data_IF_585382863623
#
_entry.id   IF_585382863623
#
_cell.length_a   1.000
_cell.length_b   1.000
_cell.length_c   1.000
_cell.angle_alpha   90.00
_cell.angle_beta   90.00
_cell.angle_gamma   90.00
#
_symmetry.space_group_name_H-M   'P 1'
#
loop_
_entity.id
_entity.type
_entity.pdbx_description
1 polymer ?
#
# COMPACT_ATOMS: atom_id res chain seq x y z
N UNK A 1 14.28 3.77 -0.48
CA UNK A 1 14.19 2.38 -0.16
C UNK A 1 12.10 2.08 -0.59
N UNK A 2 12.14 1.20 -1.05
CA UNK A 2 10.71 0.92 -1.13
C UNK A 2 9.97 -0.04 -0.92
N UNK A 3 8.48 -0.16 -0.18
CA UNK A 3 8.02 -1.23 0.49
C UNK A 3 7.07 -1.57 -0.26
N UNK A 4 6.79 -3.30 -0.41
CA UNK A 4 5.91 -3.89 -1.57
C UNK A 4 5.01 -4.39 0.00
N UNK A 5 3.39 -4.41 -0.11
CA UNK A 5 2.63 -4.20 1.14
C UNK A 5 1.79 -5.04 0.23
N UNK A 6 0.68 -6.58 0.89
CA UNK A 6 0.04 -6.94 1.05
C UNK A 6 -1.28 -7.15 1.95
N UNK A 7 -2.10 -6.47 2.14
CA UNK A 7 -3.25 -6.54 2.93
C UNK A 7 -3.68 -5.08 3.89
N UNK A 8 -3.25 -4.05 2.94
CA UNK A 8 -3.42 -2.63 3.04
C UNK A 8 -4.87 -2.56 3.55
N UNK A 9 -5.95 -3.24 3.81
CA UNK A 9 -7.72 -2.92 3.74
C UNK A 9 -7.97 -3.25 4.75
N UNK A 10 -6.84 -4.35 5.78
CA UNK A 10 -7.38 -5.03 7.08
C UNK A 10 -6.92 -3.90 8.04
N UNK A 11 -7.63 -3.90 9.42
CA UNK A 11 -7.43 -2.46 10.39
C UNK A 11 -6.30 -2.37 10.94
N UNK A 12 -5.42 -3.72 10.94
CA UNK A 12 -3.99 -3.94 11.24
C UNK A 12 -2.85 -3.32 10.20
N UNK A 13 -3.29 -3.96 9.31
CA UNK A 13 -2.43 -3.97 7.63
C UNK A 13 -2.38 -2.23 7.23
N UNK A 14 -3.49 -2.00 7.44
CA UNK A 14 -3.96 -0.47 7.26
C UNK A 14 -2.97 0.58 7.62
N UNK A 15 -3.27 0.46 9.50
CA UNK A 15 -2.20 1.44 10.30
C UNK A 15 -0.70 0.97 9.95
N UNK A 16 -0.27 0.01 9.60
CA UNK A 16 1.57 -0.68 9.48
C UNK A 16 1.06 0.37 7.54
N UNK A 17 1.00 0.17 6.74
CA UNK A 17 0.94 0.74 5.55
C UNK A 17 0.92 2.33 5.74
N UNK A 18 0.24 2.98 6.66
CA UNK A 18 0.28 4.21 7.19
C UNK A 18 1.69 4.61 8.02
N UNK A 19 2.06 4.09 8.68
CA UNK A 19 3.09 4.21 9.37
C UNK A 19 4.76 4.20 8.43
N UNK A 20 4.65 2.49 7.60
CA UNK A 20 5.68 3.19 6.31
C UNK A 20 6.00 4.08 6.13
N UNK A 21 4.81 4.66 5.38
CA UNK A 21 5.05 5.97 4.55
C UNK A 21 5.33 7.29 5.85
N UNK A 22 4.55 7.46 7.07
CA UNK A 22 4.97 8.53 7.92
C UNK A 22 6.64 8.24 8.33
N UNK A 23 7.54 6.88 8.02
CA UNK A 23 8.58 6.90 8.10
C UNK A 23 9.24 7.34 6.96
N UNK A 24 8.73 8.06 5.91
CA UNK A 24 9.31 8.46 4.63
C UNK A 24 10.10 7.05 3.68
N UNK A 25 9.35 5.98 3.79
CA UNK A 25 9.17 4.63 2.97
C UNK A 25 8.19 4.74 1.60
N UNK A 26 8.68 4.97 0.38
CA UNK A 26 7.96 4.70 -0.61
C UNK A 26 7.14 3.68 -0.43
N UNK A 27 5.51 3.38 -0.73
CA UNK A 27 4.89 2.32 -0.36
C UNK A 27 3.99 2.03 -1.97
N UNK A 28 4.07 0.54 -2.18
CA UNK A 28 3.39 0.31 -3.20
C UNK A 28 2.46 -0.89 -2.11
N UNK A 29 1.18 -1.13 -3.29
CA UNK A 29 0.29 -2.59 -2.53
C UNK A 29 -0.33 -2.98 -3.58
N UNK A 30 -1.35 -3.98 -3.43
CA UNK A 30 -1.95 -4.27 -4.19
C UNK A 30 -3.39 -4.76 -3.02
N UNK A 31 -4.35 -4.90 -4.19
CA UNK A 31 -5.75 -5.03 -3.76
C UNK A 31 -6.56 -6.10 -4.57
N UNK A 32 -6.83 -7.16 -3.65
CA UNK A 32 -7.37 -8.00 -4.31
C UNK A 32 -9.25 -7.49 -4.93
N UNK A 33 -9.89 -6.37 -4.45
CA UNK A 33 -11.08 -5.78 -4.74
C UNK A 33 -10.72 -4.40 -4.53
N UNK A 34 -11.35 -3.23 -5.31
CA UNK A 34 -11.28 -2.27 -5.22
C UNK A 34 -11.99 -1.80 -3.57
N UNK A 35 -11.46 -0.83 -2.65
CA UNK A 35 -11.70 -0.41 -1.36
C UNK A 35 -11.23 1.00 -1.15
N UNK A 36 -12.60 1.94 -0.77
CA UNK A 36 -12.20 3.34 -0.62
C UNK A 36 -11.39 3.37 1.35
N UNK A 37 -10.96 2.29 1.84
CA UNK A 37 -10.07 2.17 2.54
C UNK A 37 -8.86 2.20 3.09
N UNK A 38 -8.42 2.67 1.68
CA UNK A 38 -6.89 2.92 1.43
C UNK A 38 -6.86 4.85 0.50
N UNK A 39 -8.22 5.20 0.42
CA UNK A 39 -7.64 6.73 -0.41
C UNK A 39 -6.66 7.35 0.57
N UNK A 40 -6.97 7.11 1.57
CA UNK A 40 -5.15 8.21 2.64
C UNK A 40 -4.38 7.49 2.14
N UNK A 41 -4.01 6.55 1.99
CA UNK A 41 -2.65 5.80 1.29
C UNK A 41 -2.11 6.55 0.56
N UNK A 42 -3.30 6.26 -0.68
CA UNK A 42 -3.22 6.89 -1.87
C UNK A 42 -2.95 8.45 -2.14
N UNK A 43 -3.71 9.08 -1.36
CA UNK A 43 -3.42 10.57 -0.74
C UNK A 43 -2.16 10.98 -0.29
N UNK A 44 -1.51 10.13 0.21
CA UNK A 44 -0.26 10.25 0.79
C UNK A 44 0.94 9.72 -0.16
N UNK A 45 0.71 9.81 -0.99
CA UNK A 45 1.71 9.11 -1.93
C UNK A 45 1.93 7.80 -2.97
N UNK A 46 1.06 6.75 -2.02
CA UNK A 46 1.15 5.10 -1.95
C UNK A 46 1.23 4.79 -3.62
N UNK A 47 1.54 4.08 -3.92
CA UNK A 47 1.31 3.34 -5.32
C UNK A 47 0.73 2.05 -5.25
N UNK A 48 -0.49 1.74 -5.81
CA UNK A 48 -1.19 0.44 -6.29
C UNK A 48 -1.09 0.12 -7.21
N UNK A 49 -0.49 -1.41 -7.52
CA UNK A 49 -0.59 -2.48 -8.36
C UNK A 49 -1.63 -2.82 -8.72
N UNK A 50 -1.64 -3.72 -10.06
CA UNK A 50 -2.87 -4.17 -10.41
C UNK A 50 -2.42 -5.80 -9.77
N UNK A 51 -1.51 -6.49 -9.47
CA UNK A 51 -1.46 -7.57 -9.37
C UNK A 51 0.22 -8.16 -8.44
N UNK A 52 0.03 -9.19 -7.72
CA UNK A 52 1.29 -9.42 -7.49
C UNK A 52 3.03 -9.22 -7.93
N UNK A 53 2.41 -9.73 -9.22
CA UNK A 53 3.68 -9.86 -10.14
C UNK A 53 4.61 -8.25 -10.91
N UNK A 54 3.35 -7.44 -11.09
CA UNK A 54 3.55 -5.73 -10.88
C UNK A 54 4.34 -5.65 -9.52
N UNK A 55 3.91 -5.78 -8.53
CA UNK A 55 4.36 -5.52 -7.19
C UNK A 55 5.83 -5.80 -7.42
N UNK A 56 6.25 -7.11 -7.36
CA UNK A 56 7.48 -7.85 -7.09
C UNK A 56 8.14 -7.57 -7.92
N UNK A 57 8.20 -6.34 -9.24
CA UNK A 57 8.87 -6.11 -9.75
C UNK A 57 9.18 -4.35 -9.82
N UNK A 58 8.49 -4.28 -8.63
CA UNK A 58 8.74 -2.54 -8.19
C UNK A 58 10.07 -2.13 -8.03
#
# INVERSE_FOLDING_TARGET
MRVGFVGATGLMGHGMAKNIQAKGFELSFTLRADSDRVSDLLEAGATRNADYAELGRM
#
